data_IF_804266692232
#
_entry.id   IF_804266692232
#
_cell.length_a   1.000
_cell.length_b   1.000
_cell.length_c   1.000
_cell.angle_alpha   90.00
_cell.angle_beta   90.00
_cell.angle_gamma   90.00
#
_symmetry.space_group_name_H-M   'P 1'
#
loop_
_entity.id
_entity.type
_entity.pdbx_description
1 polymer ?
#
# COMPACT_ATOMS: atom_id res chain seq x y z
N UNK A 1 16.93 13.96 -3.39
CA UNK A 1 15.81 14.07 -2.50
C UNK A 1 15.35 13.69 -1.29
N UNK A 2 15.31 15.05 -0.81
CA UNK A 2 14.84 15.29 1.15
C UNK A 2 13.15 14.58 0.82
N UNK A 3 12.98 13.49 1.18
CA UNK A 3 12.02 12.68 1.62
C UNK A 3 12.17 12.59 2.45
N UNK A 4 10.92 12.77 3.63
CA UNK A 4 11.25 12.73 5.21
C UNK A 4 10.82 10.73 5.26
N UNK A 5 11.70 10.38 6.39
CA UNK A 5 11.29 8.59 6.78
C UNK A 5 9.63 8.43 6.76
N UNK A 6 9.32 9.70 7.60
CA UNK A 6 7.59 9.88 7.40
C UNK A 6 7.03 9.64 6.36
N UNK A 7 7.13 10.15 5.17
CA UNK A 7 6.31 9.98 4.33
C UNK A 7 6.42 8.80 3.52
N UNK A 8 7.46 8.35 3.32
CA UNK A 8 8.67 7.44 2.82
C UNK A 8 7.67 6.33 3.53
N UNK A 9 7.27 5.65 4.92
CA UNK A 9 6.25 5.02 5.94
C UNK A 9 5.62 5.00 5.80
N UNK A 10 4.70 6.00 5.33
CA UNK A 10 3.05 6.61 4.86
C UNK A 10 2.86 5.93 3.35
N UNK A 11 4.00 6.06 2.32
CA UNK A 11 3.78 5.75 1.03
C UNK A 11 4.04 3.93 0.66
N UNK A 12 4.78 3.54 1.58
CA UNK A 12 4.82 2.06 1.95
C UNK A 12 3.81 1.53 2.61
N UNK A 13 2.86 1.52 2.94
CA UNK A 13 1.73 1.11 4.07
C UNK A 13 0.72 1.46 3.08
N UNK A 14 0.09 2.70 2.43
CA UNK A 14 -0.58 2.76 1.43
C UNK A 14 -0.47 2.03 0.29
N UNK A 15 1.14 1.86 0.05
CA UNK A 15 1.19 0.67 -1.59
C UNK A 15 0.70 -0.71 -0.84
N UNK A 16 1.05 -1.70 0.31
CA UNK A 16 0.72 -2.84 0.74
C UNK A 16 -0.38 -2.94 0.90
N UNK A 17 -1.69 -1.90 1.70
CA UNK A 17 -2.82 -1.60 1.49
C UNK A 17 -3.53 -1.85 -0.02
N UNK A 18 -3.32 -1.09 -0.93
CA UNK A 18 -3.47 -0.87 -2.26
C UNK A 18 -3.29 -2.60 -3.24
N UNK A 19 -2.26 -2.51 -2.78
CA UNK A 19 -1.54 -4.57 -3.21
C UNK A 19 -2.63 -5.33 -3.07
N UNK A 20 -3.06 -5.48 -1.27
CA UNK A 20 -3.56 -5.86 -0.88
C UNK A 20 -4.99 -6.44 -1.27
N UNK A 21 -5.80 -4.46 -1.47
CA UNK A 21 -7.39 -4.67 -2.04
C UNK A 21 -7.51 -5.53 -3.65
N UNK A 22 -6.28 -4.87 -4.40
CA UNK A 22 -5.99 -5.60 -5.67
C UNK A 22 -6.23 -7.05 -5.56
N UNK A 23 -5.19 -7.83 -4.42
CA UNK A 23 -5.01 -9.18 -4.40
C UNK A 23 -6.72 -9.52 -4.06
N UNK A 24 -7.31 -9.23 -3.13
CA UNK A 24 -8.57 -9.30 -2.51
C UNK A 24 -9.62 -9.82 -3.70
N UNK A 25 -9.43 -8.45 -4.16
CA UNK A 25 -10.74 -8.32 -5.71
C UNK A 25 -10.22 -9.57 -6.43
N UNK A 26 -9.14 -9.62 -6.68
CA UNK A 26 -8.38 -11.33 -7.86
C UNK A 26 -9.13 -12.15 -7.19
N UNK A 27 -8.78 -12.70 -6.14
CA UNK A 27 -9.34 -13.61 -5.19
C UNK A 27 -10.56 -13.95 -5.04
N UNK A 28 -11.65 -13.18 -5.17
CA UNK A 28 -12.87 -12.88 -4.39
C UNK A 28 -13.46 -12.96 -3.39
N UNK A 29 -12.05 -12.42 -2.32
CA UNK A 29 -12.47 -13.01 -0.79
C UNK A 29 -13.16 -12.05 -0.09
N UNK A 30 -13.94 -11.35 -0.73
CA UNK A 30 -15.15 -10.67 -0.15
C UNK A 30 -16.37 -10.78 -1.05
#
# INVERSE_FOLDING_TARGET
MNVSSRTVVILNVLSATGLLLILAERFHWF
#
